data_IF_815859126967
#
_entry.id   IF_815859126967
#
_cell.length_a   1.000
_cell.length_b   1.000
_cell.length_c   1.000
_cell.angle_alpha   90.00
_cell.angle_beta   90.00
_cell.angle_gamma   90.00
#
_symmetry.space_group_name_H-M   'P 1'
#
loop_
_entity.id
_entity.type
_entity.pdbx_description
1 polymer ?
#
# COMPACT_ATOMS: atom_id res chain seq x y z
N UNK A 1 11.94 2.11 -6.54
CA UNK A 1 10.89 1.44 -7.10
C UNK A 1 9.17 2.42 -6.82
N UNK A 2 8.68 2.21 -7.37
CA UNK A 2 7.35 3.08 -7.46
C UNK A 2 5.96 2.56 -6.28
N UNK A 3 6.58 3.05 -4.81
CA UNK A 3 5.55 2.21 -3.78
C UNK A 3 4.09 2.29 -3.89
N UNK A 4 3.53 3.31 -4.67
CA UNK A 4 2.04 3.24 -5.22
C UNK A 4 1.64 1.67 -5.79
N UNK A 5 2.62 1.20 -6.60
CA UNK A 5 1.78 0.36 -7.90
C UNK A 5 1.79 -1.13 -6.57
N UNK A 6 2.12 -0.74 -5.59
CA UNK A 6 2.51 -1.94 -4.71
C UNK A 6 1.10 -1.42 -3.72
N UNK A 7 0.43 -0.63 -3.98
CA UNK A 7 -0.88 -0.53 -2.96
C UNK A 7 -2.33 -1.09 -3.71
N UNK A 8 -3.29 -1.19 -2.82
CA UNK A 8 -4.31 -1.38 -3.98
C UNK A 8 -5.47 -0.85 -3.16
N UNK A 9 -6.26 -0.62 -4.42
CA UNK A 9 -7.23 0.13 -3.86
C UNK A 9 -8.89 -0.69 -4.11
N UNK A 10 -9.48 -0.66 -2.69
CA UNK A 10 -10.70 -1.18 -2.58
C UNK A 10 -12.05 -0.12 -2.21
N UNK A 11 -12.43 0.07 -3.28
CA UNK A 11 -13.49 0.80 -3.22
C UNK A 11 -14.87 0.56 -2.53
N UNK A 12 -15.39 1.36 -1.38
CA UNK A 12 -16.48 1.09 -0.31
C UNK A 12 -16.43 0.16 0.79
N UNK A 13 -15.45 -0.08 1.13
CA UNK A 13 -14.90 -0.73 2.13
C UNK A 13 -14.10 -0.02 3.20
N UNK A 14 -14.46 -0.26 4.42
CA UNK A 14 -15.52 -1.22 4.56
C UNK A 14 -16.78 -0.52 4.64
N UNK A 15 -17.26 0.27 4.31
CA UNK A 15 -18.61 1.73 3.76
C UNK A 15 -18.55 2.21 2.70
N UNK A 16 -19.59 2.30 1.90
CA UNK A 16 -20.04 3.03 1.06
C UNK A 16 -19.07 3.86 0.49
N UNK A 17 -18.69 4.25 -0.55
CA UNK A 17 -18.23 5.90 -0.12
C UNK A 17 -16.89 6.14 0.17
N UNK A 18 -15.81 5.06 0.69
CA UNK A 18 -14.34 4.51 0.72
C UNK A 18 -13.75 4.10 0.04
N UNK A 19 -12.98 5.21 -0.73
CA UNK A 19 -11.37 4.46 -1.19
C UNK A 19 -10.36 3.90 -0.27
N UNK A 20 -10.75 2.67 0.29
CA UNK A 20 -9.31 2.06 1.40
C UNK A 20 -8.41 1.52 0.38
N UNK A 21 -7.46 2.46 0.60
CA UNK A 21 -5.92 1.61 0.16
C UNK A 21 -4.93 0.72 1.20
N UNK A 22 -5.59 -0.73 0.68
CA UNK A 22 -4.37 -1.80 1.28
C UNK A 22 -3.14 -2.04 0.96
N UNK A 23 -2.39 -1.41 1.92
CA UNK A 23 -0.94 -1.64 1.56
C UNK A 23 -0.79 -3.18 2.03
N UNK A 24 -1.08 -3.89 2.72
CA UNK A 24 -0.17 -5.25 3.09
C UNK A 24 0.33 -6.49 1.54
N UNK A 25 -0.04 -5.57 0.56
CA UNK A 25 0.68 -6.33 -0.41
C UNK A 25 1.84 -5.70 -0.82
N UNK A 26 2.17 -3.81 -0.57
CA UNK A 26 3.92 -4.04 -0.20
C UNK A 26 4.28 -4.12 1.32
N UNK A 27 3.38 -4.64 2.28
CA UNK A 27 4.09 -4.93 3.80
C UNK A 27 4.92 -6.50 3.22
N UNK A 28 3.94 -7.15 2.56
CA UNK A 28 4.60 -8.71 2.30
C UNK A 28 5.76 -8.83 0.93
N UNK A 29 6.05 -7.68 0.30
CA UNK A 29 7.48 -7.35 -0.37
C UNK A 29 8.51 -6.87 0.85
N UNK A 30 9.15 -7.71 0.56
CA UNK A 30 10.65 -7.68 1.31
C UNK A 30 11.23 -6.49 0.70
N UNK A 31 11.64 -6.11 -0.80
CA UNK A 31 12.08 -5.20 -1.18
C UNK A 31 11.19 -3.39 -1.35
N UNK A 32 10.07 -4.02 -1.10
CA UNK A 32 9.00 -2.63 -1.22
C UNK A 32 8.99 -2.20 0.48
N UNK A 33 8.91 -3.15 0.91
CA UNK A 33 8.99 -3.01 2.77
C UNK A 33 10.32 -2.00 3.13
N UNK A 34 11.76 -2.71 2.86
CA UNK A 34 12.51 -2.22 2.72
C UNK A 34 12.99 -0.49 2.10
N UNK A 35 12.51 -0.34 0.67
CA UNK A 35 12.76 0.85 0.26
C UNK A 35 11.67 1.99 1.27
N UNK A 36 10.09 1.46 1.49
CA UNK A 36 9.51 2.07 2.27
C UNK A 36 10.22 2.68 3.52
N UNK A 37 10.72 2.34 4.00
CA UNK A 37 11.46 2.47 5.98
C UNK A 37 12.38 3.50 5.15
N UNK A 38 13.43 3.25 4.43
CA UNK A 38 14.31 4.13 3.62
C UNK A 38 14.35 5.31 3.29
N UNK A 39 13.34 5.48 2.55
CA UNK A 39 12.35 6.28 2.04
C UNK A 39 12.11 7.43 2.78
N UNK A 40 11.53 7.18 4.22
CA UNK A 40 11.03 7.86 5.46
C UNK A 40 12.06 8.14 6.72
N UNK A 41 13.03 7.09 6.56
CA UNK A 41 14.24 7.30 7.83
C UNK A 41 15.11 8.66 7.23
#
# INVERSE_FOLDING_TARGET
MNLKDKVRIIEGFPKAGISFKDVTTLLQDKDALRESIDVIA
#
